data_IF_561081140760
#
_entry.id   IF_561081140760
#
_cell.length_a   1.000
_cell.length_b   1.000
_cell.length_c   1.000
_cell.angle_alpha   90.00
_cell.angle_beta   90.00
_cell.angle_gamma   90.00
#
_symmetry.space_group_name_H-M   'P 1'
#
loop_
_entity.id
_entity.type
_entity.pdbx_description
1 polymer ?
#
# COMPACT_ATOMS: atom_id res chain seq x y z
N UNK A 1 -1.00 11.61 -13.16
CA UNK A 1 -0.26 9.78 -13.95
C UNK A 1 -1.14 9.89 -15.60
N UNK A 2 -0.60 9.56 -15.93
CA UNK A 2 -1.78 9.28 -17.17
C UNK A 2 -2.93 8.02 -17.20
N UNK A 3 -3.89 8.78 -17.86
CA UNK A 3 -5.46 7.87 -18.26
C UNK A 3 -5.41 7.44 -19.88
N UNK A 4 -5.52 6.18 -19.69
CA UNK A 4 -5.21 5.57 -20.88
C UNK A 4 -6.97 4.89 -21.24
N UNK A 5 -7.36 5.18 -22.88
CA UNK A 5 -8.65 4.70 -22.97
C UNK A 5 -8.44 3.63 -23.98
N UNK A 6 -8.74 2.13 -23.42
CA UNK A 6 -8.43 0.99 -24.61
C UNK A 6 -10.11 0.69 -24.98
N UNK A 7 -10.14 0.72 -26.40
CA UNK A 7 -11.04 0.75 -27.07
C UNK A 7 -10.61 0.09 -27.95
N UNK A 8 -11.79 -0.63 -28.97
CA UNK A 8 -12.01 -1.81 -30.01
C UNK A 8 -13.47 -1.13 -31.13
N UNK A 9 -13.10 -1.46 -31.62
CA UNK A 9 -13.97 -1.20 -33.19
C UNK A 9 -13.74 -2.34 -34.13
N UNK A 10 -14.79 -2.16 -35.14
CA UNK A 10 -14.75 -3.65 -36.02
C UNK A 10 -14.10 -3.23 -37.38
N UNK A 11 -13.14 -4.44 -38.15
CA UNK A 11 -12.09 -4.26 -38.62
C UNK A 11 -13.18 -3.65 -40.42
N UNK A 12 -13.26 -2.63 -40.79
CA UNK A 12 -13.85 -1.93 -41.90
C UNK A 12 -13.70 -2.95 -42.81
N UNK A 13 -12.61 -2.50 -43.65
CA UNK A 13 -12.57 -3.73 -45.08
C UNK A 13 -10.86 -4.56 -44.05
N UNK A 14 -10.07 -3.90 -43.29
CA UNK A 14 -9.11 -4.36 -43.00
C UNK A 14 -8.48 -3.67 -41.05
N UNK A 15 -8.40 -4.02 -40.17
CA UNK A 15 -7.78 -3.42 -38.65
C UNK A 15 -7.24 -2.30 -38.73
N UNK A 16 -6.12 -2.49 -40.25
CA UNK A 16 -5.18 -1.37 -40.31
C UNK A 16 -6.04 -0.08 -40.57
N UNK A 17 -7.31 -0.23 -41.60
CA UNK A 17 -7.60 0.85 -42.17
C UNK A 17 -8.62 1.53 -40.94
N UNK A 18 -9.12 0.63 -40.24
CA UNK A 18 -9.86 1.17 -38.56
C UNK A 18 -9.11 2.11 -38.06
N UNK A 19 -8.29 1.62 -37.65
CA UNK A 19 -6.53 2.54 -36.79
C UNK A 19 -6.10 3.97 -38.00
N UNK A 20 -6.23 3.59 -38.87
CA UNK A 20 -6.24 5.09 -39.92
C UNK A 20 -7.31 6.27 -39.54
N UNK A 21 -8.24 5.94 -40.20
CA UNK A 21 -9.49 6.22 -39.67
C UNK A 21 -9.40 7.13 -38.05
N UNK A 22 -9.64 5.98 -37.38
CA UNK A 22 -9.25 6.43 -36.11
C UNK A 22 -8.16 7.57 -35.54
N UNK A 23 -7.32 7.76 -36.21
CA UNK A 23 -5.97 8.46 -36.18
C UNK A 23 -5.99 9.58 -36.94
N UNK A 24 -7.10 9.52 -38.69
CA UNK A 24 -7.04 10.78 -39.11
C UNK A 24 -8.25 11.60 -38.40
N UNK A 25 -9.09 11.47 -37.86
CA UNK A 25 -10.09 12.18 -36.88
C UNK A 25 -9.23 12.26 -35.61
N UNK A 26 -8.85 11.37 -34.94
CA UNK A 26 -8.72 11.85 -33.56
C UNK A 26 -7.41 12.45 -33.22
N UNK A 27 -6.45 12.36 -34.02
CA UNK A 27 -4.81 12.96 -34.07
C UNK A 27 -4.61 13.62 -35.24
N UNK A 28 -4.60 13.40 -36.47
CA UNK A 28 -4.29 14.32 -37.51
C UNK A 28 -5.23 15.63 -37.85
N UNK A 29 -6.61 15.44 -37.44
CA UNK A 29 -7.58 16.61 -37.99
C UNK A 29 -7.78 17.61 -36.96
N UNK A 30 -7.56 16.76 -35.50
CA UNK A 30 -8.23 17.62 -34.24
C UNK A 30 -7.02 17.53 -32.94
N UNK A 31 -5.72 16.94 -33.45
CA UNK A 31 -4.77 16.57 -32.36
C UNK A 31 -5.33 16.69 -30.71
N UNK A 32 -6.09 15.45 -30.44
CA UNK A 32 -7.11 15.27 -29.63
C UNK A 32 -6.61 14.70 -28.58
N UNK A 33 -5.81 13.46 -29.35
CA UNK A 33 -5.27 12.20 -28.25
C UNK A 33 -3.46 11.50 -29.02
N UNK A 34 -2.80 10.72 -28.26
CA UNK A 34 -1.80 9.81 -28.87
C UNK A 34 -2.73 8.59 -29.07
N UNK A 35 -2.56 8.20 -30.11
CA UNK A 35 -3.19 6.32 -30.55
C UNK A 35 -1.66 5.07 -30.89
N UNK A 36 -2.17 4.26 -30.36
CA UNK A 36 -1.48 2.94 -30.75
C UNK A 36 -2.16 1.64 -31.11
N UNK A 37 -1.59 0.93 -31.48
CA UNK A 37 -2.31 -0.38 -31.84
C UNK A 37 -2.44 -1.34 -30.21
N UNK A 38 -3.40 -1.48 -29.96
CA UNK A 38 -3.26 -3.00 -28.85
C UNK A 38 -3.34 -4.29 -29.48
N UNK A 39 -2.01 -4.69 -29.66
CA UNK A 39 -2.05 -6.12 -30.00
C UNK A 39 -2.48 -6.87 -29.62
N UNK A 40 -3.79 -7.99 -29.98
CA UNK A 40 -4.84 -8.96 -28.93
C UNK A 40 -4.38 -10.25 -29.81
N UNK A 41 -3.83 -11.05 -29.73
CA UNK A 41 -3.62 -12.45 -30.32
C UNK A 41 -4.74 -12.70 -30.83
N UNK A 42 -4.49 -13.70 -31.70
CA UNK A 42 -5.90 -14.80 -32.04
C UNK A 42 -6.31 -15.80 -30.62
N UNK A 43 -7.03 -15.56 -29.63
CA UNK A 43 -7.50 -16.08 -28.73
C UNK A 43 -8.94 -17.01 -29.03
N UNK A 44 -8.18 -18.41 -28.30
CA UNK A 44 -9.42 -19.65 -28.82
C UNK A 44 -11.31 -19.18 -28.36
N UNK A 45 -12.24 -18.91 -29.18
CA UNK A 45 -13.33 -18.11 -29.54
C UNK A 45 -13.60 -19.35 -28.67
N UNK A 46 -14.83 -19.73 -27.55
CA UNK A 46 -15.91 -20.65 -27.12
C UNK A 46 -17.36 -20.66 -27.48
N UNK A 47 -18.20 -20.93 -26.80
CA UNK A 47 -19.79 -20.66 -27.19
C UNK A 47 -20.32 -19.30 -26.70
N UNK A 48 -21.46 -18.89 -27.34
CA UNK A 48 -21.57 -17.36 -27.18
C UNK A 48 -22.05 -17.93 -26.02
N UNK A 49 -22.44 -18.75 -24.57
CA UNK A 49 -22.95 -18.79 -23.30
C UNK A 49 -21.68 -18.61 -22.87
N UNK A 50 -20.35 -19.24 -22.99
CA UNK A 50 -19.24 -18.85 -22.23
C UNK A 50 -18.90 -17.91 -22.76
N UNK A 51 -19.11 -17.09 -23.80
CA UNK A 51 -18.46 -15.78 -23.80
C UNK A 51 -19.35 -15.11 -22.43
N UNK A 52 -20.96 -14.95 -22.81
CA UNK A 52 -21.24 -14.01 -21.84
C UNK A 52 -20.98 -14.24 -20.17
N UNK A 53 -20.84 -15.78 -19.77
CA UNK A 53 -20.60 -15.81 -18.74
C UNK A 53 -18.98 -14.98 -18.19
N UNK A 54 -18.40 -15.46 -19.29
CA UNK A 54 -17.16 -14.66 -19.47
C UNK A 54 -16.92 -13.54 -19.09
N UNK A 55 -17.67 -12.83 -19.56
CA UNK A 55 -17.50 -10.87 -19.52
C UNK A 55 -17.50 -10.53 -18.10
N UNK A 56 -18.92 -11.18 -17.62
CA UNK A 56 -18.88 -11.00 -16.28
C UNK A 56 -17.79 -11.09 -15.42
N UNK A 57 -17.12 -12.60 -15.33
CA UNK A 57 -15.94 -12.94 -14.29
C UNK A 57 -14.72 -11.97 -14.58
N UNK A 58 -14.62 -11.67 -15.96
CA UNK A 58 -13.10 -10.82 -16.17
C UNK A 58 -13.78 -9.63 -15.85
N UNK A 59 -15.32 -9.00 -15.73
CA UNK A 59 -14.80 -8.01 -14.92
C UNK A 59 -14.71 -7.70 -13.50
N UNK A 60 -15.53 -8.88 -13.07
CA UNK A 60 -14.77 -8.87 -11.27
C UNK A 60 -13.33 -9.27 -11.45
N UNK A 61 -12.56 -10.14 -11.94
CA UNK A 61 -11.34 -10.23 -12.24
C UNK A 61 -10.55 -9.26 -12.63
N UNK A 62 -11.09 -8.04 -13.34
CA UNK A 62 -10.17 -7.49 -13.49
C UNK A 62 -10.27 -6.32 -12.66
N UNK A 63 -11.12 -5.68 -11.47
CA UNK A 63 -11.46 -5.28 -10.35
C UNK A 63 -10.30 -5.55 -9.33
N UNK A 64 -10.52 -6.97 -9.54
CA UNK A 64 -9.50 -7.66 -8.23
C UNK A 64 -8.12 -7.07 -8.49
N UNK A 65 -7.62 -7.96 -10.05
CA UNK A 65 -6.23 -6.91 -10.20
C UNK A 65 -5.80 -5.73 -10.00
N UNK A 66 -6.63 -4.76 -10.48
CA UNK A 66 -6.31 -3.53 -9.89
C UNK A 66 -6.11 -3.12 -8.43
N UNK A 67 -7.09 -3.86 -7.63
CA UNK A 67 -7.11 -3.35 -6.46
C UNK A 67 -6.04 -4.42 -5.38
N UNK A 68 -5.49 -5.48 -6.02
CA UNK A 68 -4.10 -6.27 -5.39
C UNK A 68 -3.29 -5.09 -6.19
N UNK A 69 -3.09 -4.92 -7.30
CA UNK A 69 -1.96 -3.81 -7.79
C UNK A 69 -1.63 -2.34 -7.27
N UNK A 70 -2.91 -1.77 -6.93
CA UNK A 70 -2.90 -0.70 -5.97
C UNK A 70 -2.64 -0.68 -4.53
N UNK A 71 -2.49 -2.02 -3.84
CA UNK A 71 -2.47 -2.70 -2.65
C UNK A 71 -0.73 -2.49 -2.51
N UNK A 72 -0.30 -3.16 -3.49
CA UNK A 72 0.98 -3.27 -3.29
C UNK A 72 1.60 -2.22 -3.59
N UNK A 73 1.29 -1.20 -4.80
CA UNK A 73 1.98 0.17 -4.58
C UNK A 73 2.09 0.99 -3.74
N UNK A 74 0.83 0.77 -3.32
CA UNK A 74 0.74 1.67 -1.71
C UNK A 74 1.08 1.29 -0.49
N UNK A 75 1.10 -0.34 -0.32
CA UNK A 75 2.46 -0.38 0.57
C UNK A 75 3.49 -0.32 0.28
N UNK A 76 4.28 -0.16 -0.89
CA UNK A 76 5.75 -0.28 -1.06
C UNK A 76 5.91 1.27 -0.61
N UNK A 77 4.92 2.69 -1.10
CA UNK A 77 5.05 3.77 -0.77
C UNK A 77 5.17 3.97 0.64
N UNK A 78 4.87 2.93 1.25
CA UNK A 78 4.74 2.96 3.10
C UNK A 78 6.09 2.50 3.46
N UNK A 79 6.53 1.45 2.79
CA UNK A 79 7.78 0.93 3.02
C UNK A 79 8.87 1.30 2.70
N UNK A 80 8.86 2.47 2.12
CA UNK A 80 9.61 3.20 1.63
C UNK A 80 10.11 4.74 2.23
N UNK A 81 9.68 4.78 3.40
CA UNK A 81 9.40 5.85 4.34
C UNK A 81 10.00 7.23 3.55
N UNK A 82 11.13 7.06 4.37
CA UNK A 82 11.89 8.52 3.71
C UNK A 82 12.25 8.70 2.37
N UNK A 83 11.93 7.39 1.52
CA UNK A 83 12.33 7.43 0.59
C UNK A 83 11.16 7.50 -0.61
N UNK A 84 9.88 7.61 0.04
CA UNK A 84 8.67 7.90 -0.86
C UNK A 84 8.64 8.74 -2.36
N UNK A 85 9.25 9.77 -2.38
CA UNK A 85 10.12 10.14 -3.66
C UNK A 85 10.34 9.38 -4.46
N UNK A 86 10.78 8.37 -4.34
CA UNK A 86 11.52 7.07 -5.35
C UNK A 86 10.25 6.35 -5.44
N UNK A 87 9.02 6.92 -4.92
CA UNK A 87 8.15 5.05 -5.32
C UNK A 87 7.57 5.09 -7.10
N UNK A 88 7.42 6.25 -7.42
CA UNK A 88 7.21 6.30 -9.11
C UNK A 88 8.20 5.60 -9.91
N UNK A 89 9.45 5.65 -9.21
CA UNK A 89 10.96 4.97 -10.33
C UNK A 89 11.10 3.24 -10.11
N UNK A 90 10.17 3.06 -8.71
CA UNK A 90 10.11 1.67 -8.42
C UNK A 90 8.74 0.38 -9.37
N UNK A 91 7.87 1.65 -9.59
CA UNK A 91 6.21 1.04 -10.35
C UNK A 91 6.65 0.88 -11.45
N UNK A 92 7.58 -0.45 -11.42
CA UNK A 92 7.73 -1.13 -13.13
C UNK A 92 6.86 -2.11 -13.66
N UNK A 93 6.98 -2.45 -14.72
CA UNK A 93 6.22 -3.38 -15.34
C UNK A 93 7.63 -4.32 -16.69
N UNK A 94 7.57 -5.59 -16.25
CA UNK A 94 8.73 -5.80 -17.04
C UNK A 94 9.92 -5.00 -17.37
N UNK A 95 10.32 -4.31 -16.12
CA UNK A 95 11.89 -3.42 -16.34
C UNK A 95 11.46 -2.05 -16.61
N UNK A 96 9.75 -2.18 -17.46
CA UNK A 96 9.54 -0.75 -18.38
C UNK A 96 8.46 -0.12 -17.24
N UNK A 97 8.85 1.51 -17.81
CA UNK A 97 7.90 2.17 -17.23
C UNK A 97 6.25 2.17 -17.21
N UNK A 98 5.44 2.13 -16.29
CA UNK A 98 4.05 2.11 -17.38
C UNK A 98 3.59 2.58 -18.27
N UNK A 99 4.01 3.64 -18.62
CA UNK A 99 3.09 4.21 -19.94
C UNK A 99 3.72 3.32 -21.15
N UNK A 100 5.68 3.58 -20.85
CA UNK A 100 5.89 2.73 -22.26
C UNK A 100 5.42 0.83 -22.17
N UNK A 101 4.79 0.68 -21.05
CA UNK A 101 4.95 -1.08 -21.25
C UNK A 101 3.02 -0.63 -21.75
N UNK A 102 2.38 0.06 -21.56
CA UNK A 102 1.23 0.44 -21.79
C UNK A 102 1.19 0.53 -22.95
N UNK A 103 1.82 1.34 -23.99
CA UNK A 103 2.04 1.92 -25.42
C UNK A 103 2.81 0.86 -26.35
N UNK A 104 3.83 -0.42 -25.56
CA UNK A 104 4.32 -1.14 -26.12
C UNK A 104 3.90 -2.59 -26.02
N UNK A 105 2.59 -3.06 -25.33
CA UNK A 105 1.77 -4.05 -25.11
C UNK A 105 2.29 -5.11 -25.92
N UNK A 106 2.89 -6.33 -25.47
CA UNK A 106 2.70 -7.48 -25.99
C UNK A 106 2.22 -8.98 -25.29
N UNK A 107 1.41 -9.47 -25.76
CA UNK A 107 0.93 -10.48 -25.12
C UNK A 107 1.62 -11.47 -24.82
N UNK A 108 1.88 -11.93 -23.38
CA UNK A 108 2.47 -12.71 -22.36
C UNK A 108 2.46 -14.61 -23.17
N UNK A 109 2.87 -14.42 -24.01
CA UNK A 109 2.80 -16.21 -24.54
C UNK A 109 3.37 -17.13 -23.87
N UNK A 110 4.27 -17.00 -22.96
CA UNK A 110 5.04 -18.07 -21.81
C UNK A 110 3.95 -18.09 -20.89
N UNK A 111 3.52 -17.31 -20.60
CA UNK A 111 2.46 -17.50 -19.06
C UNK A 111 1.34 -17.50 -19.47
N UNK A 112 0.96 -16.79 -20.74
CA UNK A 112 -0.76 -16.91 -21.05
C UNK A 112 -1.16 -17.92 -22.67
N UNK A 113 -0.84 -19.05 -22.54
CA UNK A 113 -1.01 -19.51 -23.83
C UNK A 113 -1.95 -19.28 -24.33
N UNK A 114 -1.65 -18.65 -26.06
CA UNK A 114 -3.23 -18.93 -26.41
C UNK A 114 -3.74 -20.02 -27.15
N UNK A 115 -3.64 -21.06 -26.58
CA UNK A 115 -4.21 -22.16 -27.67
C UNK A 115 -5.15 -22.90 -25.90
N UNK A 116 -5.05 -22.53 -24.91
CA UNK A 116 -5.78 -22.94 -24.00
C UNK A 116 -7.46 -21.92 -24.05
N UNK A 117 -7.84 -22.49 -23.42
CA UNK A 117 -9.72 -21.72 -23.66
C UNK A 117 -8.70 -20.22 -22.50
N UNK A 118 -10.25 -19.26 -23.05
CA UNK A 118 -10.16 -18.49 -22.20
C UNK A 118 -10.56 -18.14 -20.64
N UNK A 119 -11.18 -19.46 -20.44
CA UNK A 119 -11.17 -19.53 -19.34
C UNK A 119 -10.09 -20.19 -17.80
N UNK A 120 -9.58 -20.97 -18.63
CA UNK A 120 -8.28 -21.71 -18.22
C UNK A 120 -7.38 -20.48 -18.34
N UNK A 121 -7.20 -18.95 -19.40
CA UNK A 121 -6.14 -18.16 -19.13
C UNK A 121 -6.78 -17.52 -17.90
N UNK A 122 -8.16 -16.94 -17.65
CA UNK A 122 -8.70 -16.28 -17.20
C UNK A 122 -8.27 -16.74 -15.20
N UNK A 123 -8.64 -18.01 -15.33
CA UNK A 123 -7.92 -18.71 -13.89
C UNK A 123 -6.40 -18.84 -13.95
N UNK A 124 -5.57 -18.97 -14.63
CA UNK A 124 -4.21 -18.68 -14.29
C UNK A 124 -3.99 -17.29 -13.79
N UNK A 125 -4.14 -16.24 -14.29
CA UNK A 125 -3.99 -14.98 -13.96
C UNK A 125 -4.66 -14.72 -12.89
N UNK A 126 -6.13 -15.25 -12.68
CA UNK A 126 -6.52 -15.58 -10.86
C UNK A 126 -5.41 -15.70 -9.94
N UNK A 127 -5.12 -17.03 -10.25
CA UNK A 127 -4.78 -18.16 -9.43
C UNK A 127 -3.20 -16.97 -8.93
N UNK A 128 -2.63 -16.56 -10.30
CA UNK A 128 -1.37 -16.17 -10.13
C UNK A 128 -1.34 -14.76 -9.00
N UNK A 129 -2.17 -13.85 -9.27
CA UNK A 129 -2.37 -12.48 -8.09
C UNK A 129 -3.14 -13.17 -7.00
N UNK A 130 -4.38 -13.86 -6.77
CA UNK A 130 -4.23 -14.69 -5.19
C UNK A 130 -3.46 -15.08 -4.36
N UNK A 131 -2.22 -15.52 -5.30
CA UNK A 131 -1.17 -15.76 -4.41
C UNK A 131 -0.32 -14.62 -4.02
N UNK A 132 0.13 -13.81 -5.13
CA UNK A 132 0.84 -12.35 -4.73
C UNK A 132 -0.31 -11.81 -3.61
N UNK A 133 -1.62 -11.74 -3.76
CA UNK A 133 -2.29 -11.06 -2.21
C UNK A 133 -1.99 -11.50 -1.12
N UNK A 134 -2.02 -13.01 -0.93
CA UNK A 134 -1.52 -13.61 -0.20
C UNK A 134 -0.08 -13.99 0.99
N UNK A 135 0.46 -13.79 -0.28
CA UNK A 135 2.16 -13.45 0.46
C UNK A 135 2.50 -11.93 1.21
N UNK A 136 1.66 -10.99 -0.01
CA UNK A 136 1.49 -9.64 0.39
C UNK A 136 1.54 -9.62 1.94
N UNK A 137 0.07 -10.06 2.09
CA UNK A 137 -0.66 -10.17 3.69
C UNK A 137 0.38 -10.61 4.45
N UNK A 138 0.93 -12.04 4.12
CA UNK A 138 2.10 -12.78 5.21
C UNK A 138 3.07 -11.77 5.48
N UNK A 139 3.69 -10.98 4.36
CA UNK A 139 5.16 -10.20 4.47
C UNK A 139 5.02 -8.71 4.94
N UNK A 140 3.63 -8.34 4.60
CA UNK A 140 3.33 -6.81 5.38
C UNK A 140 2.76 -7.00 7.01
N UNK A 141 2.36 -8.08 7.51
CA UNK A 141 1.89 -8.83 8.44
C UNK A 141 3.11 -8.48 9.86
N UNK A 142 4.42 -9.38 9.28
CA UNK A 142 5.68 -9.98 9.43
C UNK A 142 6.39 -8.20 10.10
N UNK A 143 6.37 -8.19 8.46
CA UNK A 143 7.23 -6.45 8.67
C UNK A 143 6.56 -5.48 9.52
N UNK A 144 5.33 -4.85 9.25
CA UNK A 144 4.82 -4.38 10.07
C UNK A 144 4.75 -4.41 11.40
N UNK A 145 4.11 -6.07 11.85
CA UNK A 145 5.07 -6.46 14.06
C UNK A 145 6.34 -5.83 14.08
N UNK A 146 7.78 -6.55 13.04
CA UNK A 146 8.31 -5.71 13.80
C UNK A 146 8.25 -4.34 14.04
N UNK A 147 8.03 -3.47 12.68
CA UNK A 147 8.25 -1.86 13.37
C UNK A 147 7.31 -1.36 14.56
N UNK A 148 5.91 -2.29 14.98
CA UNK A 148 5.04 -1.90 16.20
C UNK A 148 5.92 -2.60 17.17
N UNK A 149 6.43 -3.43 17.07
CA UNK A 149 7.29 -3.70 18.50
C UNK A 149 8.72 -2.47 18.54
N UNK A 150 9.30 -2.14 17.63
CA UNK A 150 10.40 -1.30 17.66
C UNK A 150 9.83 0.04 18.73
N UNK A 151 8.98 0.42 17.71
CA UNK A 151 8.23 1.82 18.07
C UNK A 151 7.26 1.96 19.59
N UNK A 152 7.11 0.97 19.76
CA UNK A 152 6.68 0.62 21.30
C UNK A 152 8.13 0.75 21.89
N UNK A 153 9.09 0.03 21.80
CA UNK A 153 10.19 0.14 22.20
C UNK A 153 10.46 1.69 22.48
N UNK A 154 10.89 2.13 21.47
CA UNK A 154 11.00 3.62 21.47
C UNK A 154 10.23 4.57 22.31
N UNK A 155 8.90 4.43 22.77
CA UNK A 155 8.13 5.21 22.82
C UNK A 155 8.14 4.97 24.55
N UNK A 156 8.66 3.68 24.86
CA UNK A 156 9.07 3.86 26.23
C UNK A 156 10.02 4.26 27.01
N UNK A 157 11.30 4.42 25.70
CA UNK A 157 12.78 5.07 25.93
C UNK A 157 12.37 6.45 26.50
N UNK A 158 11.40 7.18 25.62
CA UNK A 158 10.85 8.36 25.28
C UNK A 158 9.76 9.14 26.13
N UNK A 159 9.97 10.32 26.41
CA UNK A 159 8.78 11.25 27.30
C UNK A 159 9.48 11.80 28.49
N UNK A 160 8.72 12.15 29.25
CA UNK A 160 8.61 12.77 30.41
C UNK A 160 9.26 11.71 31.79
N UNK A 161 9.93 12.29 32.37
CA UNK A 161 11.02 11.55 33.37
C UNK A 161 9.67 10.40 34.37
N UNK A 162 8.56 11.31 34.55
CA UNK A 162 7.50 10.50 35.43
C UNK A 162 6.84 9.38 34.30
N UNK A 163 7.02 8.64 33.24
CA UNK A 163 6.71 7.84 32.75
C UNK A 163 7.96 6.97 31.85
N UNK A 164 8.50 7.56 31.39
CA UNK A 164 10.04 7.05 30.07
C UNK A 164 10.62 6.17 31.49
N UNK A 165 11.38 4.88 30.14
CA UNK A 165 12.17 4.10 31.17
C UNK A 165 13.54 4.63 31.60
N UNK A 166 14.02 3.99 33.04
CA UNK A 166 14.69 5.14 33.63
C UNK A 166 16.33 4.44 33.57
N UNK A 167 16.24 3.30 32.54
CA UNK A 167 17.56 2.07 32.39
C UNK A 167 18.42 2.97 32.08
N UNK A 168 18.01 4.15 30.65
CA UNK A 168 18.85 4.64 30.11
C UNK A 168 19.85 5.48 30.74
N UNK A 169 19.18 6.27 31.84
CA UNK A 169 19.85 7.59 32.35
C UNK A 169 20.51 7.19 33.47
N UNK A 170 20.30 6.17 34.06
CA UNK A 170 21.49 5.88 34.96
C UNK A 170 22.25 4.85 35.12
N UNK A 171 22.98 4.88 36.45
CA UNK A 171 24.32 4.02 36.43
C UNK A 171 24.27 3.15 37.30
N UNK A 172 24.99 1.86 37.54
CA UNK A 172 25.58 1.46 38.75
C UNK A 172 25.91 1.87 39.48
N UNK A 173 27.02 3.19 39.44
CA UNK A 173 27.34 4.19 40.83
C UNK A 173 26.46 5.03 41.21
N UNK A 174 25.21 4.90 40.69
CA UNK A 174 24.21 5.82 41.47
C UNK A 174 23.13 5.15 41.98
N UNK A 175 23.81 3.31 43.03
CA UNK A 175 22.65 2.62 43.44
C UNK A 175 23.59 1.87 44.61
N UNK A 176 23.22 1.82 45.65
CA UNK A 176 23.93 1.13 46.98
C UNK A 176 24.00 -0.80 46.25
N UNK A 177 25.00 -1.19 45.92
CA UNK A 177 25.00 -2.69 45.45
C UNK A 177 25.11 -3.53 46.74
N UNK A 178 24.42 -4.18 46.71
CA UNK A 178 24.53 -5.69 47.60
C UNK A 178 24.34 -5.08 49.06
N UNK A 179 23.58 -4.26 49.91
CA UNK A 179 23.36 -3.70 51.24
C UNK A 179 22.11 -4.35 51.94
N UNK A 180 22.17 -5.40 52.56
CA UNK A 180 21.32 -5.70 53.03
C UNK A 180 19.98 -4.91 53.81
N UNK A 181 20.47 -3.98 54.06
CA UNK A 181 19.82 -3.10 55.18
C UNK A 181 19.56 -1.02 54.30
N UNK A 182 20.47 -1.05 53.51
CA UNK A 182 20.13 -0.06 52.76
C UNK A 182 19.69 -0.14 51.36
N UNK A 183 19.06 0.57 50.93
CA UNK A 183 18.21 1.03 48.97
C UNK A 183 18.55 2.34 48.94
N UNK A 184 18.42 2.25 47.42
CA UNK A 184 18.49 3.72 46.72
C UNK A 184 16.70 3.88 45.94
N UNK A 185 16.53 4.99 46.17
CA UNK A 185 15.30 5.34 45.69
C UNK A 185 15.73 6.43 44.48
N UNK A 186 14.69 6.35 43.35
CA UNK A 186 14.82 7.24 42.31
C UNK A 186 13.35 8.12 42.74
N UNK A 187 13.83 9.33 42.64
CA UNK A 187 12.38 10.45 42.93
C UNK A 187 12.68 11.67 41.52
N UNK A 188 11.42 11.86 41.04
CA UNK A 188 10.89 12.34 40.11
C UNK A 188 10.79 14.07 40.78
N UNK A 189 11.49 15.18 40.90
CA UNK A 189 11.02 16.13 41.34
C UNK A 189 10.66 17.15 40.40
N UNK A 190 9.65 17.79 40.31
CA UNK A 190 9.51 19.24 39.62
C UNK A 190 10.49 19.95 39.78
N UNK A 191 11.35 20.87 38.74
CA UNK A 191 11.89 22.00 38.90
C UNK A 191 11.95 22.74 39.72
N UNK A 192 10.43 23.07 39.68
CA UNK A 192 10.52 24.74 40.64
C UNK A 192 10.62 24.47 42.36
N UNK A 193 10.39 23.02 42.31
CA UNK A 193 10.73 22.17 43.98
C UNK A 193 11.86 22.10 44.10
N UNK A 194 13.15 21.66 43.42
CA UNK A 194 14.13 21.06 43.75
C UNK A 194 15.05 21.80 44.71
N UNK A 195 14.80 23.02 45.28
CA UNK A 195 15.45 23.76 46.34
C UNK A 195 15.05 23.41 47.57
N UNK A 196 13.65 22.92 47.43
CA UNK A 196 12.59 22.56 48.69
C UNK A 196 12.82 21.21 48.89
N UNK A 197 13.17 19.82 47.98
CA UNK A 197 13.96 18.64 47.81
C UNK A 197 15.46 18.79 48.69
N UNK A 198 16.27 19.69 48.15
CA UNK A 198 17.95 19.55 48.58
C UNK A 198 17.25 20.23 50.76
N UNK A 199 16.26 20.62 50.61
CA UNK A 199 16.32 21.05 51.95
C UNK A 199 15.51 20.31 52.63
N UNK A 200 14.67 19.47 52.44
CA UNK A 200 13.97 18.43 53.34
C UNK A 200 13.94 17.02 53.17
N UNK A 201 15.07 16.14 51.70
CA UNK A 201 14.65 15.32 51.45
C UNK A 201 15.34 14.58 53.00
N UNK A 202 16.28 15.03 53.51
CA UNK A 202 17.24 14.40 54.87
C UNK A 202 15.76 13.81 56.15
N UNK A 203 14.79 14.74 56.00
CA UNK A 203 13.79 14.89 57.35
C UNK A 203 12.32 14.40 56.48
N UNK A 204 12.15 14.35 55.45
CA UNK A 204 10.90 13.40 55.60
C UNK A 204 10.28 12.13 56.34
N UNK A 205 11.72 11.37 56.42
CA UNK A 205 11.54 10.19 57.56
C UNK A 205 13.04 9.87 57.93
N UNK A 206 12.53 9.35 59.11
CA UNK A 206 14.12 8.94 59.68
C UNK A 206 14.56 7.86 59.00
N UNK A 207 15.72 7.79 59.35
CA UNK A 207 16.64 6.53 58.87
C UNK A 207 17.07 7.23 57.04
N UNK A 208 16.73 8.67 57.04
CA UNK A 208 17.86 8.71 55.79
C UNK A 208 19.18 9.24 55.52
N UNK A 209 20.08 8.39 54.55
CA UNK A 209 21.31 9.34 54.49
C UNK A 209 21.86 10.45 54.43
N UNK A 210 22.18 11.29 54.75
CA UNK A 210 22.51 12.56 54.88
C UNK A 210 23.17 12.85 53.69
N UNK A 211 23.11 13.73 53.10
CA UNK A 211 24.16 14.29 51.77
C UNK A 211 24.44 13.03 50.64
N UNK A 212 22.86 12.25 50.57
CA UNK A 212 22.95 11.16 49.64
C UNK A 212 22.46 11.27 48.22
N UNK A 213 22.07 12.73 48.31
CA UNK A 213 20.55 12.95 46.78
C UNK A 213 21.61 13.88 45.87
N UNK A 214 21.66 12.91 44.57
CA UNK A 214 22.27 13.53 43.51
C UNK A 214 21.45 13.44 42.57
N UNK A 215 21.39 14.49 41.66
CA UNK A 215 20.61 14.71 40.20
C UNK A 215 21.33 13.77 38.76
N UNK A 216 20.86 13.09 38.48
CA UNK A 216 20.77 12.04 37.86
C UNK A 216 20.70 12.24 36.13
N UNK A 217 19.81 13.19 36.36
CA UNK A 217 18.97 13.68 35.12
C UNK A 217 17.78 14.92 34.87
N UNK A 218 17.95 15.73 33.85
CA UNK A 218 17.15 17.03 33.90
C UNK A 218 16.15 16.84 32.79
N UNK A 219 15.07 16.66 32.31
CA UNK A 219 14.55 16.75 31.13
C UNK A 219 13.74 18.46 31.03
N UNK A 220 14.10 19.51 31.55
CA UNK A 220 14.00 20.65 31.55
C UNK A 220 12.56 21.20 32.69
N UNK A 221 11.64 20.09 32.79
CA UNK A 221 10.81 20.02 33.66
C UNK A 221 10.63 19.57 34.56
N UNK A 222 11.15 18.40 34.75
CA UNK A 222 11.68 17.51 36.26
C UNK A 222 13.14 17.26 36.30
N UNK A 223 13.52 17.01 37.39
CA UNK A 223 14.78 16.60 37.65
C UNK A 223 14.71 15.23 38.44
N UNK A 224 15.48 13.56 37.53
CA UNK A 224 15.20 12.57 38.27
C UNK A 224 16.49 13.01 39.78
N UNK A 225 16.42 13.12 40.79
CA UNK A 225 17.68 12.69 41.28
C UNK A 225 17.38 11.13 42.65
N UNK A 226 18.23 10.82 42.93
CA UNK A 226 18.81 9.51 43.77
C UNK A 226 18.48 10.20 45.42
N UNK A 227 18.19 9.24 45.86
CA UNK A 227 17.99 9.00 47.69
C UNK A 227 18.31 7.68 48.18
N UNK A 228 19.56 7.88 48.93
CA UNK A 228 19.86 6.63 50.11
C UNK A 228 19.22 6.44 51.48
N UNK A 229 18.43 5.53 51.90
CA UNK A 229 17.55 5.19 53.23
C UNK A 229 17.68 4.05 53.23
N UNK A 230 17.30 3.41 54.89
CA UNK A 230 16.85 2.21 55.20
C UNK A 230 15.78 1.55 54.34
N UNK A 231 15.82 0.13 53.71
CA UNK A 231 15.00 -0.64 53.50
C UNK A 231 14.15 -0.10 53.88
N UNK A 232 13.41 -0.52 55.39
CA UNK A 232 12.35 -0.53 56.50
C UNK A 232 11.34 0.95 56.46
N UNK A 233 12.37 1.96 56.14
CA UNK A 233 11.53 2.81 55.49
C UNK A 233 10.97 3.47 54.49
N UNK A 234 11.18 2.29 53.19
CA UNK A 234 11.39 3.13 52.17
C UNK A 234 9.57 3.33 51.44
N UNK A 235 8.80 2.62 51.71
CA UNK A 235 7.50 2.47 52.10
C UNK A 235 6.60 4.13 52.79
N UNK A 236 7.34 4.48 53.54
CA UNK A 236 7.15 5.42 54.21
C UNK A 236 7.56 6.73 53.53
N UNK A 237 8.58 6.27 53.55
CA UNK A 237 9.08 7.37 52.36
C UNK A 237 9.07 7.68 51.02
N UNK A 238 8.26 6.98 50.87
CA UNK A 238 7.75 7.24 49.62
C UNK A 238 6.18 7.75 48.90
N UNK A 239 5.33 7.68 50.74
CA UNK A 239 4.27 8.41 50.70
C UNK A 239 4.76 9.83 51.39
N UNK A 240 5.58 10.24 52.06
CA UNK A 240 5.90 11.78 52.29
C UNK A 240 6.64 12.24 51.01
N UNK A 241 6.99 11.51 50.38
CA UNK A 241 7.48 12.42 49.14
C UNK A 241 6.42 12.53 47.98
N UNK A 242 5.16 11.62 47.89
CA UNK A 242 4.00 12.30 47.72
C UNK A 242 3.23 13.20 48.17
N UNK A 243 3.11 13.24 48.94
CA UNK A 243 2.48 14.88 50.15
C UNK A 243 3.07 16.13 49.69
N UNK A 244 4.68 15.71 49.53
CA UNK A 244 5.47 17.17 49.30
C UNK A 244 5.38 17.11 47.64
N UNK A 245 4.33 16.37 46.53
CA UNK A 245 4.48 16.69 45.45
C UNK A 245 5.68 15.93 44.69
N UNK A 246 6.55 15.30 45.35
CA UNK A 246 7.49 14.28 44.71
C UNK A 246 7.17 12.85 44.32
N UNK A 247 7.16 12.34 43.07
CA UNK A 247 7.21 11.14 42.63
C UNK A 247 8.31 9.63 42.91
N UNK A 248 8.19 9.29 43.77
CA UNK A 248 9.27 7.67 43.63
C UNK A 248 8.71 6.87 42.54
N UNK A 249 9.80 6.61 41.67
CA UNK A 249 9.90 6.14 40.76
C UNK A 249 10.09 4.37 40.73
N UNK A 250 9.49 3.49 40.89
CA UNK A 250 9.84 2.07 40.94
C UNK A 250 10.56 1.74 40.33
N UNK A 251 11.65 1.11 40.23
CA UNK A 251 13.14 1.00 39.63
C UNK A 251 14.06 0.43 40.58
N UNK A 252 14.72 -1.06 39.89
CA UNK A 252 15.57 -1.94 40.44
C UNK A 252 16.46 -1.54 39.37
N UNK A 253 18.03 -1.36 39.82
CA UNK A 253 19.00 -1.76 39.34
C UNK A 253 19.59 -3.09 38.96
N UNK A 254 19.51 -3.67 37.48
CA UNK A 254 19.62 -5.13 37.56
C UNK A 254 20.42 -4.60 36.27
N UNK A 255 21.94 -4.68 35.73
CA UNK A 255 22.46 -4.95 34.81
C UNK A 255 22.50 -5.91 34.04
N UNK A 256 21.98 -7.37 34.15
CA UNK A 256 21.60 -8.11 32.76
C UNK A 256 20.52 -7.58 32.27
N UNK A 257 19.29 -7.26 33.22
CA UNK A 257 17.95 -6.40 32.55
C UNK A 257 17.91 -5.06 31.46
N UNK A 258 19.13 -4.63 32.21
CA UNK A 258 19.23 -3.20 31.51
C UNK A 258 20.32 -3.86 29.85
N UNK A 259 21.02 -4.42 30.14
CA UNK A 259 21.92 -5.09 29.01
C UNK A 259 20.77 -6.09 27.82
N UNK A 260 19.99 -6.77 28.56
CA UNK A 260 18.77 -7.42 27.32
C UNK A 260 18.45 -6.65 26.76
N UNK A 261 17.66 -5.99 27.34
CA UNK A 261 16.63 -4.62 26.84
C UNK A 261 17.85 -3.92 25.57
N UNK A 262 18.97 -3.11 26.08
CA UNK A 262 19.21 -2.65 24.67
C UNK A 262 19.71 -3.77 24.02
N UNK A 263 20.28 -5.27 24.24
CA UNK A 263 20.55 -5.83 22.90
C UNK A 263 19.00 -6.48 21.84
N UNK A 264 18.07 -6.06 22.85
CA UNK A 264 16.26 -6.46 22.05
C UNK A 264 16.47 -5.37 21.01
N UNK A 265 16.38 -4.19 21.59
CA UNK A 265 16.23 -3.13 20.63
C UNK A 265 17.24 -3.26 19.39
N UNK A 266 18.55 -3.37 19.42
CA UNK A 266 19.99 -3.34 18.91
C UNK A 266 19.41 -4.57 17.30
N UNK A 267 18.87 -5.70 17.81
CA UNK A 267 18.18 -6.60 17.62
C UNK A 267 17.35 -6.73 16.57
N UNK A 268 16.03 -5.83 17.27
CA UNK A 268 14.91 -5.69 16.31
C UNK A 268 15.26 -4.67 15.37
N UNK A 269 16.15 -3.41 15.79
CA UNK A 269 16.58 -2.79 14.73
C UNK A 269 17.21 -3.61 13.02
N UNK A 270 18.10 -4.12 13.56
CA UNK A 270 19.44 -5.20 12.38
C UNK A 270 17.70 -5.70 12.04
N UNK A 271 17.17 -6.83 12.75
CA UNK A 271 15.94 -7.83 11.86
C UNK A 271 15.55 -6.90 10.90
N UNK A 272 14.54 -5.09 11.20
CA UNK A 272 14.26 -4.46 10.18
C UNK A 272 14.95 -3.99 9.28
N UNK A 273 16.13 -3.95 8.79
CA UNK A 273 17.26 -3.68 8.28
C UNK A 273 17.47 -4.46 7.31
N UNK A 274 17.23 -5.92 7.80
CA UNK A 274 17.62 -6.78 7.22
C UNK A 274 16.45 -7.58 6.32
N UNK A 275 15.32 -7.04 7.02
CA UNK A 275 13.95 -7.71 5.89
C UNK A 275 13.96 -6.20 4.86
N UNK A 276 14.02 -5.31 5.24
CA UNK A 276 13.28 -4.41 4.68
C UNK A 276 13.77 -4.62 2.86
N UNK A 277 15.25 -4.94 2.70
CA UNK A 277 16.37 -5.04 1.02
C UNK A 277 15.06 -5.88 0.46
N UNK A 278 14.80 -7.15 0.93
CA UNK A 278 14.14 -8.59 0.60
C UNK A 278 12.97 -7.90 0.38
N UNK A 279 12.12 -7.39 1.21
CA UNK A 279 10.64 -7.10 1.27
C UNK A 279 10.45 -6.13 -0.16
N UNK A 280 11.09 -4.58 -0.41
CA UNK A 280 11.13 -3.97 -0.90
C UNK A 280 11.10 -5.01 -2.33
N UNK A 281 12.45 -5.27 -2.93
CA UNK A 281 12.58 -6.28 -3.80
C UNK A 281 11.86 -7.30 -4.17
N UNK A 282 11.06 -7.98 -3.27
CA UNK A 282 9.93 -8.46 -3.29
C UNK A 282 8.41 -7.83 -3.93
N UNK A 283 8.34 -6.41 -3.58
CA UNK A 283 7.25 -5.60 -3.37
C UNK A 283 6.97 -5.32 -4.92
N UNK A 284 8.48 -4.84 -5.68
CA UNK A 284 8.37 -4.53 -6.66
C UNK A 284 8.65 -4.83 -8.07
N UNK A 285 8.92 -7.06 -7.79
CA UNK A 285 8.84 -7.51 -8.66
C UNK A 285 7.23 -7.58 -8.94
N UNK A 286 6.39 -8.02 -7.79
CA UNK A 286 5.21 -8.99 -7.14
C UNK A 286 4.22 -7.60 -8.13
N UNK A 287 4.73 -5.79 -8.02
CA UNK A 287 3.92 -5.18 -8.58
C UNK A 287 3.74 -5.21 -10.05
N UNK A 288 5.14 -5.85 -10.58
CA UNK A 288 4.89 -5.64 -11.86
C UNK A 288 4.73 -6.42 -12.72
N UNK A 289 4.48 -8.00 -11.86
CA UNK A 289 3.67 -8.95 -12.32
C UNK A 289 2.08 -8.74 -12.00
N UNK A 290 1.44 -8.04 -11.21
CA UNK A 290 0.05 -8.03 -10.83
C UNK A 290 -0.10 -6.76 -12.29
N UNK A 291 0.68 -5.85 -12.49
CA UNK A 291 0.37 -4.68 -13.48
C UNK A 291 0.37 -5.94 -14.69
N UNK A 292 1.23 -6.39 -15.06
CA UNK A 292 1.40 -7.16 -16.96
C UNK A 292 0.34 -8.15 -16.11
N UNK A 293 -1.05 -8.92 -15.24
CA UNK A 293 -1.80 -9.99 -15.15
C UNK A 293 -2.43 -8.84 -15.51
N UNK A 294 -3.20 -7.41 -14.68
CA UNK A 294 -3.88 -6.64 -15.19
C UNK A 294 -4.10 -6.47 -16.73
N UNK A 295 -3.03 -5.94 -17.01
CA UNK A 295 -3.11 -5.82 -18.38
C UNK A 295 -4.07 -6.80 -19.74
N UNK A 296 -3.12 -7.92 -18.96
CA UNK A 296 -3.95 -9.29 -20.00
C UNK A 296 -5.29 -9.41 -19.79
N UNK A 297 -5.68 -9.03 -18.61
CA UNK A 297 -6.78 -9.25 -18.11
C UNK A 297 -7.70 -7.96 -19.10
N UNK A 298 -7.09 -6.86 -19.12
CA UNK A 298 -7.89 -5.82 -20.00
C UNK A 298 -7.86 -6.62 -21.07
N UNK A 299 -7.00 -7.07 -21.78
CA UNK A 299 -6.98 -7.39 -23.28
C UNK A 299 -7.86 -8.50 -23.51
N UNK A 300 -7.97 -9.72 -22.31
CA UNK A 300 -8.84 -10.45 -22.58
C UNK A 300 -10.24 -10.02 -22.63
N UNK A 301 -10.98 -9.05 -21.92
CA UNK A 301 -12.09 -8.19 -21.10
C UNK A 301 -12.15 -7.72 -23.00
N UNK A 302 -10.95 -6.84 -23.44
CA UNK A 302 -11.50 -6.22 -24.88
C UNK A 302 -12.06 -7.29 -25.88
N UNK A 303 -11.31 -8.25 -25.82
CA UNK A 303 -11.36 -9.64 -26.64
C UNK A 303 -12.85 -9.92 -26.69
N UNK A 304 -12.95 -10.52 -25.89
CA UNK A 304 -14.75 -10.95 -25.34
C UNK A 304 -15.75 -9.87 -25.77
N UNK A 305 -15.46 -8.73 -24.73
CA UNK A 305 -16.56 -7.41 -25.68
C UNK A 305 -16.70 -7.29 -26.70
N UNK A 306 -15.90 -7.43 -27.78
CA UNK A 306 -15.53 -7.25 -29.34
C UNK A 306 -16.11 -8.86 -29.64
N UNK A 307 -15.91 -9.42 -29.48
CA UNK A 307 -16.73 -10.64 -30.22
C UNK A 307 -18.21 -10.92 -29.90
N UNK A 308 -18.82 -10.49 -28.67
CA UNK A 308 -19.91 -10.52 -28.21
C UNK A 308 -20.75 -9.32 -29.17
N UNK A 309 -20.17 -8.11 -28.97
CA UNK A 309 -20.67 -6.90 -29.96
C UNK A 309 -20.65 -7.14 -31.87
N UNK A 310 -19.45 -7.71 -32.00
CA UNK A 310 -19.27 -7.62 -33.29
C UNK A 310 -19.26 -9.08 -34.11
N UNK A 311 -19.33 -9.95 -33.56
CA UNK A 311 -19.57 -11.63 -33.82
C UNK A 311 -18.35 -12.07 -34.45
N UNK A 312 -18.53 -12.68 -35.46
CA UNK A 312 -17.58 -13.80 -35.95
C UNK A 312 -17.76 -13.93 -37.29
N UNK A 313 -16.50 -13.59 -38.30
CA UNK A 313 -15.60 -14.01 -37.52
C UNK A 313 -14.80 -12.95 -36.41
N UNK A 314 -13.93 -12.95 -35.66
CA UNK A 314 -13.23 -12.41 -34.81
C UNK A 314 -12.19 -11.19 -36.19
N UNK A 315 -12.99 -9.70 -36.23
CA UNK A 315 -12.51 -9.01 -37.15
C UNK A 315 -12.64 -7.45 -36.53
N UNK A 316 -11.65 -7.52 -35.48
CA UNK A 316 -11.73 -5.81 -34.36
C UNK A 316 -10.48 -5.30 -34.81
N UNK A 317 -10.38 -4.22 -34.51
CA UNK A 317 -8.87 -3.78 -33.92
C UNK A 317 -9.08 -2.92 -33.04
N UNK A 318 -8.10 -3.52 -31.52
CA UNK A 318 -8.32 -3.08 -30.28
C UNK A 318 -7.31 -1.89 -30.46
N UNK A 319 -7.11 -0.43 -29.41
CA UNK A 319 -6.85 0.54 -29.76
C UNK A 319 -6.26 1.51 -28.50
N UNK A 320 -4.79 1.97 -28.06
CA UNK A 320 -5.05 2.58 -27.22
C UNK A 320 -4.85 3.93 -27.31
N UNK A 321 -5.96 4.72 -26.85
CA UNK A 321 -5.91 6.35 -26.96
C UNK A 321 -4.84 6.52 -25.21
N UNK A 322 -3.96 7.96 -25.69
CA UNK A 322 -3.60 8.53 -24.88
C UNK A 322 -4.63 10.36 -25.00
N UNK A 323 -5.63 10.80 -24.29
CA UNK A 323 -6.56 11.81 -24.45
C UNK A 323 -5.62 12.84 -23.69
N UNK A 324 -5.24 14.03 -24.80
CA UNK A 324 -4.80 14.99 -23.95
C UNK A 324 -6.00 15.92 -22.93
N UNK A 325 -5.87 16.46 -22.21
CA UNK A 325 -6.53 16.57 -20.52
C UNK A 325 -7.56 17.54 -21.15
N UNK A 326 -7.17 18.35 -22.02
CA UNK A 326 -8.13 19.29 -22.41
C UNK A 326 -9.05 18.99 -23.28
N UNK A 327 -8.69 18.28 -24.10
CA UNK A 327 -9.60 17.28 -25.40
C UNK A 327 -10.75 16.32 -24.95
N UNK A 328 -10.38 15.62 -23.88
CA UNK A 328 -11.46 15.11 -23.38
C UNK A 328 -12.81 14.49 -23.90
N UNK A 329 -13.43 16.14 -23.84
CA UNK A 329 -14.67 16.06 -24.06
C UNK A 329 -14.71 15.97 -26.18
N UNK A 330 -13.98 16.59 -26.57
CA UNK A 330 -14.25 16.85 -28.31
C UNK A 330 -13.71 15.40 -28.39
N UNK A 331 -12.85 14.92 -28.00
CA UNK A 331 -12.61 13.60 -28.59
C UNK A 331 -13.69 12.25 -28.07
N UNK A 332 -14.69 12.73 -26.64
CA UNK A 332 -15.80 11.77 -26.88
C UNK A 332 -16.60 12.06 -28.31
N UNK A 333 -16.97 13.29 -28.88
CA UNK A 333 -17.53 13.65 -29.33
C UNK A 333 -17.09 13.10 -30.96
N UNK A 334 -15.90 13.03 -31.28
CA UNK A 334 -15.34 12.19 -32.20
C UNK A 334 -15.64 11.08 -32.38
N UNK A 335 -15.43 10.45 -31.01
CA UNK A 335 -15.50 8.80 -31.65
C UNK A 335 -17.31 8.80 -31.57
N UNK A 336 -18.07 8.88 -31.43
CA UNK A 336 -19.43 8.78 -31.40
C UNK A 336 -19.95 9.34 -32.31
N UNK A 337 -19.21 10.05 -33.21
CA UNK A 337 -19.33 10.10 -34.70
C UNK A 337 -19.05 9.24 -35.49
N UNK A 338 -17.63 8.74 -35.26
CA UNK A 338 -17.28 7.64 -36.07
C UNK A 338 -18.03 6.51 -35.69
N UNK A 339 -18.23 6.06 -35.05
CA UNK A 339 -18.92 4.35 -33.94
C UNK A 339 -20.46 4.38 -33.83
N UNK A 340 -21.06 5.83 -33.85
CA UNK A 340 -22.24 5.75 -33.88
C UNK A 340 -23.21 4.81 -34.08
N UNK A 341 -23.16 4.48 -35.51
CA UNK A 341 -23.84 3.48 -36.71
C UNK A 341 -23.58 2.13 -36.00
N UNK A 342 -22.43 1.68 -34.87
CA UNK A 342 -22.79 0.27 -34.32
C UNK A 342 -23.63 0.06 -33.37
N UNK A 343 -24.26 1.08 -32.91
CA UNK A 343 -25.80 0.64 -32.17
C UNK A 343 -26.86 0.57 -32.82
N UNK A 344 -26.91 0.66 -33.58
CA UNK A 344 -28.23 0.13 -34.97
C UNK A 344 -27.83 -1.10 -35.48
N UNK A 345 -26.59 -1.64 -35.27
CA UNK A 345 -26.31 -3.19 -35.48
C UNK A 345 -26.40 -3.84 -34.32
N UNK A 346 -25.94 -3.10 -33.01
CA UNK A 346 -26.28 -4.28 -31.81
C UNK A 346 -27.88 -4.08 -31.61
N UNK A 347 -28.81 -3.14 -31.58
CA UNK A 347 -30.07 -3.24 -31.36
C UNK A 347 -30.83 -4.35 -32.17
N UNK A 348 -30.23 -4.31 -33.70
CA UNK A 348 -30.94 -4.54 -34.50
C UNK A 348 -30.87 -6.37 -34.36
N UNK A 349 -29.43 -6.73 -34.18
CA UNK A 349 -29.45 -8.75 -33.59
C UNK A 349 -30.30 -8.65 -32.37
N UNK A 350 -31.00 -7.79 -31.42
CA UNK A 350 -32.00 -7.79 -30.43
C UNK A 350 -33.53 -7.71 -30.83
N UNK A 351 -33.41 -7.47 -31.89
CA UNK A 351 -34.91 -7.47 -32.26
C UNK A 351 -35.53 -8.96 -32.85
N UNK A 352 -35.09 -9.99 -33.05
CA UNK A 352 -35.47 -11.17 -32.61
C UNK A 352 -35.67 -11.94 -31.34
N UNK A 353 -35.06 -10.93 -30.35
CA UNK A 353 -35.67 -11.17 -29.33
C UNK A 353 -36.51 -10.19 -28.58
N UNK A 354 -37.43 -9.38 -28.74
CA UNK A 354 -38.24 -7.96 -28.18
C UNK A 354 -37.99 -7.79 -27.19
N UNK A 355 -37.84 -6.45 -27.19
CA UNK A 355 -37.58 -5.28 -26.18
C UNK A 355 -38.67 -6.26 -24.57
N UNK A 356 -37.39 -7.17 -23.85
CA UNK A 356 -38.01 -7.19 -22.50
C UNK A 356 -37.22 -6.63 -21.97
N UNK A 357 -37.59 -5.27 -20.95
CA UNK A 357 -37.10 -4.89 -19.91
C UNK A 357 -37.32 -5.88 -18.72
N UNK A 358 -35.51 -6.47 -18.91
CA UNK A 358 -35.12 -7.92 -17.55
C UNK A 358 -34.84 -6.69 -16.93
N UNK A 359 -36.03 -6.92 -15.63
CA UNK A 359 -35.48 -5.94 -13.93
C UNK A 359 -34.47 -6.84 -13.66
N UNK A 360 -33.46 -5.89 -13.23
CA UNK A 360 -32.54 -6.61 -12.34
C UNK A 360 -31.23 -6.31 -12.80
N UNK A 361 -31.21 -5.59 -14.36
CA UNK A 361 -29.88 -5.23 -15.23
C UNK A 361 -29.77 -4.01 -14.90
N UNK A 362 -29.02 -3.42 -14.14
CA UNK A 362 -29.16 -1.71 -14.18
C UNK A 362 -28.23 -1.11 -14.93
N UNK A 363 -28.17 -1.12 -15.87
CA UNK A 363 -27.25 -0.55 -17.12
C UNK A 363 -27.63 1.04 -16.76
N UNK A 364 -28.06 2.00 -16.08
CA UNK A 364 -28.05 3.13 -15.40
C UNK A 364 -26.91 3.51 -14.74
N UNK A 365 -25.85 2.86 -14.41
CA UNK A 365 -25.00 3.06 -13.90
C UNK A 365 -23.12 3.22 -14.66
N UNK A 366 -23.08 2.31 -15.81
CA UNK A 366 -22.12 1.98 -16.82
C UNK A 366 -22.02 3.29 -17.69
N UNK A 367 -20.83 3.85 -17.97
CA UNK A 367 -20.63 4.86 -19.02
C UNK A 367 -21.04 4.07 -20.55
N UNK A 368 -21.97 4.07 -20.87
CA UNK A 368 -22.17 3.21 -22.29
C UNK A 368 -21.73 3.95 -23.56
N UNK A 369 -20.74 3.17 -24.72
CA UNK A 369 -20.69 3.94 -25.73
C UNK A 369 -20.82 2.95 -26.99
N UNK A 370 -21.09 3.39 -28.09
CA UNK A 370 -21.51 2.70 -29.55
C UNK A 370 -20.24 1.56 -29.80
N UNK A 371 -19.11 1.78 -29.33
CA UNK A 371 -17.89 1.12 -29.37
C UNK A 371 -17.52 0.52 -28.36
N UNK A 372 -16.44 -0.92 -28.14
CA UNK A 372 -16.32 -1.27 -26.82
C UNK A 372 -14.98 -0.14 -25.84
N UNK A 373 -15.25 -0.20 -24.40
CA UNK A 373 -14.66 1.06 -24.25
C UNK A 373 -13.96 0.41 -22.97
N UNK A 374 -12.79 0.29 -22.44
CA UNK A 374 -11.99 0.21 -20.77
C UNK A 374 -11.63 1.58 -20.68
N UNK A 375 -11.40 2.22 -19.39
CA UNK A 375 -10.27 3.04 -18.66
C UNK A 375 -9.27 1.75 -17.98
N UNK A 376 -8.11 2.79 -18.26
CA UNK A 376 -6.81 2.27 -17.10
C UNK A 376 -6.12 3.49 -16.53
N UNK A 377 -6.45 3.47 -15.75
CA UNK A 377 -5.82 4.68 -14.87
C UNK A 377 -4.46 4.25 -14.10
N UNK A 378 -3.57 4.68 -14.51
CA UNK A 378 -2.03 4.55 -14.05
C UNK A 378 -1.60 5.42 -13.00
N UNK A 379 -2.44 6.07 -12.30
CA UNK A 379 -2.84 6.89 -10.65
C UNK A 379 -2.70 5.68 -9.57
N UNK A 380 -1.77 4.64 -9.58
CA UNK A 380 -1.82 3.89 -8.36
C UNK A 380 -1.72 4.33 -7.07
N UNK A 381 -1.49 5.33 -6.80
CA UNK A 381 -1.42 5.48 -5.55
C UNK A 381 -2.51 6.73 -4.95
N UNK A 382 -3.24 7.01 -3.88
CA UNK A 382 -3.62 7.89 -3.53
C UNK A 382 -2.76 8.53 -2.55
N UNK A 383 -3.12 10.18 -3.15
CA UNK A 383 -2.18 11.27 -2.63
C UNK A 383 -2.69 11.43 -1.36
#
# INVERSE_FOLDING_TARGET
>A
MAEFWLISAPGDKTCQQTFDKLNLHASQNNNLSINYKFNIPDLKVGTLDVLVGMSDDLGKLDTYCEGVTRRIAQYLGEVLEDQRDKLHENLLANGMDLNTYMTRFQWDLAKYPIKQSLKNVSEIIGKQVSQIESDLKTKAQAYNNLKGNLQNLERKATGSLLSRYLGDLVKKDDFVSDSEYLTTLLVVVPKPYIHEWESKYETLTDMVVPRSTKILHDDGENCLCSVILFKRVADEYKHKCRESKFMVRDFEYNEDELAKGKNEVSKLEADKKKQFGPLVKWLKVNFGECFTAWIHVKALRVFVESVLRYGLPVNFQAMLLLPHKKSVRRLREVLNQLYAHLDSTALSSMDTAGQMDIPGINMATAEYYPYVYLKINLDLVDH
#
